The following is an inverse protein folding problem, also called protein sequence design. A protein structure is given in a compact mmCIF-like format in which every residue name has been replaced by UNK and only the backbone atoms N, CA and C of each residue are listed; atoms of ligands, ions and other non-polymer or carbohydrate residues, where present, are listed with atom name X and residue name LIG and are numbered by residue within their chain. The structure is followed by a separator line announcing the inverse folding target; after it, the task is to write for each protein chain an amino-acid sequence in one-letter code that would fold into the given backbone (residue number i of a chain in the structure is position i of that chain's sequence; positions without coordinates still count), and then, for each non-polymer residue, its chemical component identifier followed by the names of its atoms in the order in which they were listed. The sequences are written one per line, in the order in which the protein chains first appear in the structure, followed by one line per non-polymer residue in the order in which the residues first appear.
data_IF_554551601470
#
_entry.id   IF_554551601470
#
_cell.length_a   1.000
_cell.length_b   1.000
_cell.length_c   1.000
_cell.angle_alpha   90.00
_cell.angle_beta   90.00
_cell.angle_gamma   90.00
#
_symmetry.space_group_name_H-M   'P 1'
#
loop_
_entity.id
_entity.type
_entity.pdbx_description
1 polymer ?
#
# COMPACT_ATOMS: atom_id res chain seq x y z
N UNK A 1 -7.28 22.10 -47.83
CA UNK A 1 -6.04 21.69 -47.46
C UNK A 1 -6.39 21.73 -46.54
N UNK A 2 -5.89 20.43 -45.64
CA UNK A 2 -5.40 20.73 -43.71
C UNK A 2 -4.48 20.99 -43.53
N UNK A 3 -4.32 21.90 -42.57
CA UNK A 3 -3.29 23.09 -42.18
C UNK A 3 -2.47 21.68 -41.37
N UNK A 4 -0.87 21.70 -42.16
CA UNK A 4 -0.06 20.74 -41.01
C UNK A 4 0.53 20.57 -39.74
N UNK A 5 0.14 19.61 -38.84
CA UNK A 5 -0.08 19.58 -37.69
C UNK A 5 1.18 20.15 -36.95
N UNK A 6 1.25 20.54 -36.04
CA UNK A 6 2.64 21.24 -35.44
C UNK A 6 3.67 20.04 -35.23
N UNK A 7 4.80 20.20 -34.69
CA UNK A 7 5.61 19.18 -34.22
C UNK A 7 5.39 19.11 -33.19
N UNK A 8 5.39 20.45 -32.37
CA UNK A 8 4.63 20.54 -31.03
C UNK A 8 3.50 20.35 -30.34
N UNK A 9 2.62 20.26 -31.35
CA UNK A 9 1.25 19.75 -31.17
C UNK A 9 0.63 18.08 -31.50
N UNK A 10 1.91 17.77 -32.34
CA UNK A 10 1.76 16.28 -32.58
C UNK A 10 2.86 15.65 -31.23
N UNK A 11 3.91 16.33 -30.65
CA UNK A 11 4.44 16.11 -29.40
C UNK A 11 3.42 16.16 -28.24
N UNK A 12 2.52 17.07 -27.91
CA UNK A 12 1.63 17.00 -27.16
C UNK A 12 0.47 16.09 -27.13
N UNK A 13 0.12 16.16 -28.10
CA UNK A 13 -1.01 14.91 -28.47
C UNK A 13 -0.29 13.47 -28.16
N UNK A 14 0.65 13.12 -28.93
CA UNK A 14 1.41 12.14 -28.13
C UNK A 14 1.61 12.10 -26.96
N UNK A 15 2.08 12.73 -26.19
CA UNK A 15 2.46 12.72 -24.64
C UNK A 15 0.46 13.06 -24.32
N UNK A 16 -0.01 12.80 -24.39
CA UNK A 16 -1.64 13.44 -24.19
C UNK A 16 -2.06 12.06 -24.37
N UNK A 17 -1.95 11.34 -25.23
CA UNK A 17 -2.17 9.44 -25.42
C UNK A 17 -1.32 8.71 -24.77
N UNK A 18 0.02 9.00 -24.83
CA UNK A 18 0.45 8.19 -24.16
C UNK A 18 0.25 8.77 -22.30
N UNK A 19 0.09 9.27 -22.19
CA UNK A 19 -0.43 9.49 -20.23
C UNK A 19 -1.98 8.68 -20.16
N UNK A 20 -3.06 9.09 -21.56
CA UNK A 20 -3.82 8.32 -21.71
C UNK A 20 -4.18 6.54 -21.96
N UNK A 21 -3.12 5.84 -21.09
CA UNK A 21 -3.13 4.65 -21.28
C UNK A 21 -4.28 4.22 -20.42
N UNK A 22 -5.24 3.73 -21.22
CA UNK A 22 -6.52 3.69 -20.56
C UNK A 22 -6.48 2.42 -19.26
N UNK A 23 -6.31 2.64 -17.92
CA UNK A 23 -6.59 1.59 -16.91
C UNK A 23 -7.86 1.28 -16.79
N UNK A 24 -8.03 -0.02 -17.55
CA UNK A 24 -9.30 -0.84 -17.26
C UNK A 24 -9.79 -0.45 -15.91
N UNK A 25 -11.31 -0.46 -15.41
CA UNK A 25 -11.88 -0.51 -13.92
C UNK A 25 -11.68 -1.63 -13.39
N UNK A 26 -11.26 -2.89 -13.98
CA UNK A 26 -10.25 -4.18 -13.44
C UNK A 26 -9.22 -3.75 -13.34
N UNK A 27 -8.51 -3.53 -13.44
CA UNK A 27 -6.77 -3.13 -13.35
C UNK A 27 -6.90 -2.19 -12.22
N UNK A 28 -7.80 -1.38 -12.02
CA UNK A 28 -7.88 -0.43 -11.05
C UNK A 28 -8.79 -0.66 -9.62
N UNK A 29 -9.58 -1.77 -9.99
CA UNK A 29 -10.08 -3.00 -8.87
C UNK A 29 -9.18 -3.57 -8.23
N UNK A 30 -8.24 -4.95 -8.99
CA UNK A 30 -7.46 -5.11 -8.43
C UNK A 30 -6.27 -4.52 -7.54
N UNK A 31 -6.02 -3.31 -8.19
CA UNK A 31 -4.70 -2.57 -7.49
C UNK A 31 -5.30 -2.35 -6.06
N UNK A 32 -6.59 -1.84 -5.92
CA UNK A 32 -7.55 -1.21 -4.95
C UNK A 32 -7.74 -2.51 -3.82
N UNK A 33 -7.78 -3.84 -4.85
CA UNK A 33 -7.97 -5.23 -3.66
C UNK A 33 -6.31 -5.04 -2.97
N UNK A 34 -5.20 -5.09 -3.86
CA UNK A 34 -3.73 -5.47 -3.29
C UNK A 34 -3.12 -4.36 -2.16
N UNK A 35 -4.07 -3.01 -2.35
CA UNK A 35 -3.61 -1.90 -1.20
C UNK A 35 -4.33 -2.57 -0.07
N UNK A 36 -5.87 -2.73 -0.14
CA UNK A 36 -6.39 -2.83 0.80
C UNK A 36 -5.89 -4.28 1.66
N UNK A 37 -5.69 -5.32 1.05
CA UNK A 37 -4.86 -6.71 1.17
C UNK A 37 -3.38 -6.27 2.66
N UNK A 38 -2.60 -5.17 1.35
CA UNK A 38 -1.39 -5.23 2.15
C UNK A 38 -1.59 -4.23 3.65
N UNK A 39 -2.50 -3.25 3.66
CA UNK A 39 -2.65 -3.12 4.87
C UNK A 39 -3.29 -3.46 5.87
N UNK A 40 -4.30 -4.26 5.75
CA UNK A 40 -4.85 -5.75 6.84
C UNK A 40 -3.49 -6.39 6.58
N UNK A 41 -2.82 -7.16 5.89
CA UNK A 41 -1.79 -8.15 6.31
C UNK A 41 -0.45 -7.44 7.01
N UNK A 42 -0.06 -5.83 7.13
CA UNK A 42 0.95 -4.81 7.77
C UNK A 42 0.62 -5.04 9.25
N UNK A 43 -0.99 -4.20 9.58
CA UNK A 43 -1.93 -4.25 10.45
C UNK A 43 -1.74 -5.63 11.16
N UNK A 44 -1.68 -6.59 10.76
CA UNK A 44 -1.80 -7.89 11.14
C UNK A 44 -0.28 -8.22 11.56
N UNK A 45 0.44 -8.41 10.97
CA UNK A 45 1.85 -8.90 11.07
C UNK A 45 2.57 -7.64 12.14
N UNK A 46 1.80 -6.74 12.58
CA UNK A 46 1.88 -5.84 13.99
C UNK A 46 1.47 -6.50 15.00
N UNK A 47 0.05 -6.54 15.03
CA UNK A 47 -0.58 -6.90 15.97
C UNK A 47 -0.35 -8.03 16.42
N UNK A 48 0.21 -9.15 15.73
CA UNK A 48 1.06 -10.24 16.28
C UNK A 48 2.78 -10.24 16.55
N UNK A 49 2.90 -9.89 16.12
CA UNK A 49 4.41 -9.42 16.90
C UNK A 49 3.92 -8.92 18.28
N UNK A 50 3.28 -7.73 18.51
CA UNK A 50 2.69 -7.41 19.98
C UNK A 50 2.35 -8.67 20.71
N UNK A 51 1.03 -9.56 20.34
CA UNK A 51 0.85 -11.04 21.30
C UNK A 51 1.90 -11.70 21.29
N UNK A 52 2.55 -12.16 20.16
CA UNK A 52 3.86 -12.78 20.57
C UNK A 52 4.87 -12.39 21.87
N UNK A 53 5.01 -11.35 21.52
CA UNK A 53 6.11 -11.32 22.85
C UNK A 53 5.35 -10.71 23.80
N UNK A 54 4.11 -10.15 24.45
CA UNK A 54 3.10 -10.27 25.46
C UNK A 54 3.23 -11.23 26.15
N UNK A 55 2.85 -12.65 25.37
CA UNK A 55 2.55 -13.96 25.68
C UNK A 55 3.74 -14.68 25.54
N UNK A 56 4.83 -14.58 25.03
CA UNK A 56 5.89 -15.65 24.78
C UNK A 56 5.38 -16.43 23.82
N UNK A 57 4.86 -16.32 22.69
CA UNK A 57 3.87 -17.68 22.14
C UNK A 57 4.69 -18.05 20.49
N UNK A 58 4.99 -19.23 20.77
CA UNK A 58 5.66 -19.90 19.26
C UNK A 58 4.40 -19.76 18.52
N UNK A 59 2.82 -19.36 18.41
CA UNK A 59 1.60 -19.44 17.52
C UNK A 59 1.88 -17.94 17.34
N UNK A 60 2.73 -17.24 18.09
CA UNK A 60 2.54 -15.75 17.08
C UNK A 60 3.38 -15.56 16.72
N UNK A 61 4.53 -15.84 16.94
CA UNK A 61 6.31 -16.24 15.86
C UNK A 61 5.53 -16.72 14.72
N UNK A 62 4.91 -18.25 14.20
CA UNK A 62 4.09 -18.31 13.00
C UNK A 62 3.70 -17.63 12.62
N UNK A 63 2.64 -16.90 12.83
CA UNK A 63 1.73 -15.63 12.44
C UNK A 63 2.15 -14.99 11.97
N UNK A 64 3.67 -14.12 12.29
CA UNK A 64 4.63 -13.22 11.88
C UNK A 64 5.40 -13.60 10.98
N UNK A 65 6.03 -14.92 10.81
CA UNK A 65 5.95 -15.22 9.53
C UNK A 65 5.23 -15.28 8.40
N UNK A 66 4.45 -15.89 9.08
CA UNK A 66 3.34 -16.29 7.60
C UNK A 66 2.94 -14.58 7.06
N UNK A 67 2.37 -13.93 8.09
CA UNK A 67 2.39 -12.88 7.97
C UNK A 67 3.09 -12.01 6.91
N UNK A 68 4.37 -11.87 7.43
CA UNK A 68 5.51 -11.69 6.18
C UNK A 68 5.36 -11.68 4.97
N UNK A 69 5.25 -13.27 4.63
CA UNK A 69 5.27 -13.70 3.46
C UNK A 69 3.78 -13.62 2.33
N UNK A 70 2.37 -13.53 3.52
CA UNK A 70 1.43 -12.25 2.78
C UNK A 70 2.00 -11.40 1.86
N UNK A 71 2.65 -10.27 2.99
CA UNK A 71 3.14 -9.03 2.33
C UNK A 71 3.42 -8.79 1.45
N UNK A 72 4.88 -10.10 1.23
CA UNK A 72 5.91 -10.04 0.17
C UNK A 72 4.97 -10.35 -0.69
N UNK A 73 4.16 -11.08 -0.78
CA UNK A 73 3.51 -12.15 -2.40
C UNK A 73 2.52 -10.90 -2.74
N UNK A 74 1.75 -10.09 -1.94
CA UNK A 74 0.98 -8.86 -2.18
C UNK A 74 1.97 -7.89 -2.68
N UNK A 75 3.11 -7.56 -2.32
CA UNK A 75 3.89 -6.29 -2.83
C UNK A 75 4.75 -6.88 -3.98
N UNK A 76 5.30 -8.25 -4.48
CA UNK A 76 5.33 -9.02 -5.82
C UNK A 76 4.13 -8.84 -6.73
N UNK A 77 2.87 -9.12 -6.51
CA UNK A 77 1.95 -8.80 -7.01
C UNK A 77 1.28 -7.70 -8.31
N UNK A 78 1.43 -6.75 -6.86
CA UNK A 78 1.74 -5.63 -7.18
C UNK A 78 3.04 -4.75 -7.92
N UNK A 79 3.96 -5.12 -7.99
CA UNK A 79 5.02 -4.49 -8.63
C UNK A 79 4.97 -4.98 -10.02
N UNK A 80 3.83 -6.34 -10.19
CA UNK A 80 4.27 -6.77 -11.26
C UNK A 80 2.94 -5.94 -12.23
N UNK A 81 2.20 -5.62 -11.92
CA UNK A 81 0.94 -4.83 -12.60
C UNK A 81 1.30 -3.40 -11.99
N UNK A 82 1.79 -2.78 -11.18
CA UNK A 82 2.47 -1.50 -11.28
C UNK A 82 3.67 -0.97 -12.41
N UNK A 83 3.98 -1.53 -13.05
CA UNK A 83 5.10 -1.64 -14.16
C UNK A 83 4.35 -1.34 -15.41
N UNK A 84 2.81 -1.95 -15.44
CA UNK A 84 1.91 -1.64 -16.37
C UNK A 84 0.91 0.17 -16.23
N UNK A 85 1.12 0.46 -14.76
CA UNK A 85 0.11 1.28 -14.44
C UNK A 85 0.92 3.46 -14.64
N UNK A 86 -0.05 3.63 -15.09
CA UNK A 86 -0.11 5.21 -15.06
C UNK A 86 1.00 5.87 -14.20
N UNK A 87 1.63 6.90 -14.52
CA UNK A 87 2.83 7.93 -13.37
C UNK A 87 2.07 8.25 -12.15
N UNK A 88 0.73 8.75 -12.20
CA UNK A 88 0.03 9.52 -11.46
C UNK A 88 -0.73 8.39 -10.34
N UNK A 89 -0.91 6.71 -10.56
CA UNK A 89 -1.30 6.04 -9.73
C UNK A 89 -0.13 5.37 -9.12
N UNK A 90 1.52 5.44 -9.36
CA UNK A 90 2.78 5.13 -8.54
C UNK A 90 3.11 6.14 -7.78
N UNK A 91 2.77 7.35 -7.94
CA UNK A 91 3.48 8.29 -6.87
C UNK A 91 1.92 8.34 -5.79
N UNK A 92 0.54 8.11 -5.47
CA UNK A 92 0.12 8.01 -5.10
C UNK A 92 -0.20 6.24 -4.00
N UNK A 93 0.30 5.36 -5.08
CA UNK A 93 0.74 3.84 -4.42
C UNK A 93 2.34 4.32 -3.43
N UNK A 94 3.02 4.81 -3.90
CA UNK A 94 4.18 5.08 -3.01
C UNK A 94 4.42 6.00 -1.94
N UNK A 95 3.16 7.00 -1.45
CA UNK A 95 3.09 7.78 -0.58
C UNK A 95 2.08 7.09 0.62
N UNK A 96 1.25 6.45 -0.19
CA UNK A 96 0.71 5.20 0.62
C UNK A 96 1.30 4.09 1.73
N UNK A 97 2.06 3.48 0.75
CA UNK A 97 3.05 2.83 1.08
C UNK A 97 4.22 3.16 2.05
N UNK A 98 4.62 3.77 1.71
CA UNK A 98 5.84 4.86 2.51
C UNK A 98 5.55 5.32 3.75
N UNK A 99 4.73 5.63 3.87
CA UNK A 99 3.73 6.21 4.77
C UNK A 99 3.22 4.77 5.81
N UNK A 100 2.33 3.76 5.26
CA UNK A 100 2.37 2.70 6.43
C UNK A 100 3.62 2.28 6.61
N UNK A 101 5.25 1.98 6.28
CA UNK A 101 5.99 1.57 6.25
C UNK A 101 6.96 2.44 7.27
N UNK A 102 6.42 4.21 7.16
CA UNK A 102 7.12 4.43 8.04
C UNK A 102 6.53 4.49 10.13
N UNK A 103 5.09 4.34 9.29
CA UNK A 103 4.45 4.12 11.08
C UNK A 103 4.31 2.99 11.32
N UNK A 104 4.54 2.14 10.38
CA UNK A 104 4.93 0.50 10.72
C UNK A 104 6.39 0.27 11.62
N UNK A 105 7.38 1.03 11.40
CA UNK A 105 8.54 1.13 11.56
C UNK A 105 8.76 2.14 13.03
N UNK A 106 7.77 3.28 13.28
CA UNK A 106 7.47 3.55 14.22
C UNK A 106 6.85 3.10 15.27
N UNK A 107 5.91 1.64 15.19
CA UNK A 107 5.24 1.30 15.79
C UNK A 107 6.33 0.43 16.43
N UNK A 108 7.41 -0.57 15.37
CA UNK A 108 7.81 -1.57 16.34
C UNK A 108 9.02 -1.25 17.04
N UNK A 109 9.51 0.48 17.11
CA UNK A 109 10.44 1.43 17.95
C UNK A 109 9.88 1.43 18.97
N UNK A 110 8.69 2.22 18.78
CA UNK A 110 7.89 2.59 20.46
C UNK A 110 7.63 1.10 20.77
N UNK A 111 7.42 0.07 20.32
CA UNK A 111 6.97 -0.91 21.08
C UNK A 111 8.50 -1.82 21.62
N UNK A 112 9.78 -1.43 21.08
CA UNK A 112 10.76 -1.95 21.45
C UNK A 112 11.00 -1.09 22.67
N UNK A 113 11.25 0.65 23.02
CA UNK A 113 11.07 0.84 23.87
C UNK A 113 10.21 1.56 25.40
N UNK A 114 9.28 1.10 25.15
CA UNK A 114 8.47 1.27 26.07
C UNK A 114 8.09 0.11 26.75
N UNK A 115 8.50 -0.67 28.18
CA UNK A 115 8.47 -0.98 29.47
C UNK A 115 7.50 -0.84 30.26
N UNK A 116 7.01 -0.50 30.77
CA UNK A 116 6.10 -2.18 30.77
C UNK A 116 4.94 -1.70 29.66
N UNK A 117 5.07 -2.72 28.71
CA UNK A 117 3.77 -3.46 27.77
C UNK A 117 3.04 -2.23 27.70
N UNK A 118 2.78 -1.17 26.42
CA UNK A 118 1.27 -0.88 26.21
C UNK A 118 0.01 -1.72 25.74
N UNK A 119 -1.03 -1.17 26.59
CA UNK A 119 -2.50 -1.87 26.68
C UNK A 119 -2.69 -2.11 25.60
N UNK A 120 -3.06 -3.64 25.11
CA UNK A 120 -3.74 -4.06 24.14
C UNK A 120 -4.88 -3.01 23.46
N UNK A 121 -5.18 -2.10 24.10
CA UNK A 121 -6.79 -1.05 24.08
C UNK A 121 -5.56 0.28 23.49
N UNK A 122 -4.72 0.30 23.68
CA UNK A 122 -3.96 1.74 22.40
C UNK A 122 -3.43 1.15 21.16
N UNK A 123 -2.69 -0.46 21.43
CA UNK A 123 -1.65 -1.06 20.58
C UNK A 123 -2.89 -1.24 19.54
N UNK A 124 -4.18 -1.91 19.12
CA UNK A 124 -4.64 -1.97 18.20
C UNK A 124 -5.18 -1.49 17.39
N UNK A 125 -5.67 0.01 18.31
CA UNK A 125 -6.04 1.17 16.99
C UNK A 125 -4.83 1.60 16.40
N UNK A 126 -3.67 1.41 17.15
CA UNK A 126 -2.56 2.21 16.02
C UNK A 126 -2.21 0.83 14.88
N UNK A 127 -2.47 -0.26 14.97
CA UNK A 127 -2.39 -1.65 14.20
C UNK A 127 -3.33 -0.70 12.84
N UNK A 128 -4.13 -0.12 12.78
CA UNK A 128 -5.29 0.20 12.19
C UNK A 128 -5.17 1.52 11.37
N UNK A 129 -4.64 2.45 12.29
CA UNK A 129 -3.97 3.69 12.01
C UNK A 129 -2.60 3.58 11.02
N UNK A 130 -1.36 2.01 11.20
CA UNK A 130 -0.28 2.08 10.11
C UNK A 130 -1.38 1.62 8.75
N UNK A 131 -2.57 0.90 8.67
CA UNK A 131 -3.14 0.71 7.22
C UNK A 131 -3.92 1.89 6.70
N UNK A 132 -3.83 2.45 7.66
CA UNK A 132 -4.69 4.00 6.88
C UNK A 132 -4.11 4.60 5.68
N UNK A 133 -2.92 5.00 5.71
CA UNK A 133 -2.26 5.39 4.54
C UNK A 133 -3.00 4.67 3.38
N UNK A 134 -1.93 3.61 3.18
CA UNK A 134 -2.28 2.56 2.29
C UNK A 134 -4.03 2.34 2.05
N UNK A 135 -4.80 2.56 2.59
CA UNK A 135 -5.88 2.16 2.43
C UNK A 135 -6.97 3.81 1.87
N UNK A 136 -6.37 5.03 2.32
CA UNK A 136 -6.70 5.98 1.81
C UNK A 136 -5.78 6.41 0.54
N UNK A 137 -4.86 5.29 -0.45
CA UNK A 137 -3.88 5.92 -1.30
C UNK A 137 -5.32 4.33 -2.32
N UNK A 138 -5.89 3.83 -1.69
CA UNK A 138 -7.06 2.52 -2.52
C UNK A 138 -7.91 3.48 -3.06
N UNK A 139 -8.25 4.17 -1.97
CA UNK A 139 -9.60 4.63 -2.03
C UNK A 139 -9.43 6.07 -3.17
N UNK A 140 -8.54 6.60 -2.97
CA UNK A 140 -7.78 7.57 -4.14
C UNK A 140 -7.96 6.69 -5.60
N UNK A 141 -7.21 5.78 -5.57
CA UNK A 141 -6.97 5.07 -6.76
C UNK A 141 -8.77 4.55 -7.21
N UNK A 142 -9.23 3.94 -6.84
CA UNK A 142 -10.47 3.48 -7.06
C UNK A 142 -11.51 4.70 -7.53
N UNK A 143 -11.38 6.08 -6.94
CA UNK A 143 -11.92 6.88 -7.45
C UNK A 143 -11.55 7.53 -8.61
N UNK A 144 -10.01 7.75 -8.65
CA UNK A 144 -9.33 8.29 -10.13
C UNK A 144 -9.92 7.13 -11.52
N UNK A 145 -10.34 5.99 -11.21
CA UNK A 145 -10.64 4.86 -12.04
C UNK A 145 -12.31 5.10 -12.70
N UNK A 146 -12.73 5.74 -11.49
CA UNK A 146 -14.55 5.66 -12.11
C UNK A 146 -14.58 7.25 -12.68
#
# INVERSE_FOLDING_TARGET
MAEPVSRDAAAAALAQAATTRVVSAADAQVLTAYLVGIGAAVAGVLAASWWMLSHDSPAGFAAIMGGYAVVILLLVGVQRRARATPRGFKQVYGWGFGLTMGLYVLGVLWFSFTRPWLSGAVFLPYCLLVAAPVWVAAVKIWRMSR
#
